data_IF_724946878156
#
_entry.id   IF_724946878156
#
_cell.length_a   1.000
_cell.length_b   1.000
_cell.length_c   1.000
_cell.angle_alpha   90.00
_cell.angle_beta   90.00
_cell.angle_gamma   90.00
#
_symmetry.space_group_name_H-M   'P 1'
#
loop_
_entity.id
_entity.type
_entity.pdbx_description
1 polymer ?
#
# COMPACT_ATOMS: atom_id res chain seq x y z
N UNK A 1 -10.96 23.40 15.16
CA UNK A 1 -11.75 21.93 15.45
C UNK A 1 -10.94 20.79 14.93
N UNK A 2 -10.45 20.24 15.74
CA UNK A 2 -10.07 18.93 15.28
C UNK A 2 -11.18 17.75 15.11
N UNK A 3 -11.61 17.46 14.09
CA UNK A 3 -12.55 15.86 13.62
C UNK A 3 -12.02 14.95 14.23
N UNK A 4 -13.03 14.25 14.56
CA UNK A 4 -12.44 12.61 15.15
C UNK A 4 -12.05 11.74 14.24
N UNK A 5 -10.90 11.01 14.60
CA UNK A 5 -10.52 9.97 13.85
C UNK A 5 -11.76 8.90 14.01
N UNK A 6 -12.39 9.15 13.09
CA UNK A 6 -13.46 8.50 12.58
C UNK A 6 -13.06 6.37 12.43
N UNK A 7 -13.37 5.86 13.05
CA UNK A 7 -12.46 4.25 12.61
C UNK A 7 -13.65 3.70 11.86
N UNK A 8 -13.44 4.11 10.60
CA UNK A 8 -13.84 3.94 8.72
C UNK A 8 -13.42 2.87 9.15
N UNK A 9 -14.45 1.56 8.97
CA UNK A 9 -14.40 0.35 8.02
C UNK A 9 -15.14 0.22 6.94
N UNK A 10 -15.07 -0.68 6.19
CA UNK A 10 -15.79 -1.31 4.93
C UNK A 10 -15.25 -2.42 4.95
N UNK A 11 -16.59 -3.42 4.85
CA UNK A 11 -16.80 -4.96 5.46
C UNK A 11 -15.93 -5.30 5.95
N UNK A 12 -15.82 -4.83 7.55
CA UNK A 12 -15.13 -4.85 8.34
C UNK A 12 -13.51 -4.77 8.11
N UNK A 13 -13.17 -4.14 7.28
CA UNK A 13 -12.21 -3.63 6.79
C UNK A 13 -11.40 -2.31 7.32
N UNK A 14 -10.86 -2.39 8.46
CA UNK A 14 -10.31 -0.73 8.94
C UNK A 14 -9.77 0.11 7.96
N UNK A 15 -9.67 1.56 8.00
CA UNK A 15 -9.15 2.52 7.70
C UNK A 15 -8.28 3.33 9.17
N UNK A 16 -6.95 3.08 8.77
CA UNK A 16 -5.65 3.02 9.53
C UNK A 16 -5.00 4.66 9.00
N UNK A 17 -5.31 5.69 9.51
CA UNK A 17 -4.21 7.19 9.38
C UNK A 17 -2.53 6.67 9.69
N UNK A 18 -2.05 7.15 8.88
CA UNK A 18 -0.60 7.20 9.46
C UNK A 18 0.04 8.96 9.36
N UNK A 19 -1.13 9.41 8.86
CA UNK A 19 -0.53 10.83 9.43
C UNK A 19 0.79 11.20 10.13
N UNK A 20 0.43 10.65 11.20
CA UNK A 20 1.14 11.35 12.43
C UNK A 20 2.19 10.09 12.66
N UNK A 21 2.29 9.10 11.90
CA UNK A 21 3.35 7.98 12.03
C UNK A 21 4.87 8.29 12.02
N UNK A 22 5.11 9.17 11.37
CA UNK A 22 6.52 9.94 11.33
C UNK A 22 7.74 8.82 11.19
N UNK A 23 9.04 8.96 11.81
CA UNK A 23 9.19 7.82 11.88
C UNK A 23 9.12 6.46 13.58
N UNK A 24 8.42 6.31 13.60
CA UNK A 24 7.58 5.19 14.16
C UNK A 24 7.83 5.67 15.83
N UNK A 25 8.65 6.50 16.63
CA UNK A 25 8.95 6.38 17.66
C UNK A 25 8.20 7.07 18.82
N UNK A 26 6.84 7.93 17.86
CA UNK A 26 6.35 8.53 19.22
C UNK A 26 4.90 8.14 19.51
N UNK A 27 4.24 8.23 20.70
CA UNK A 27 2.99 7.77 21.28
C UNK A 27 2.21 7.18 20.43
N UNK A 28 2.36 8.68 19.04
CA UNK A 28 0.89 8.66 18.35
C UNK A 28 1.47 7.25 17.10
N UNK A 29 2.50 7.30 16.90
CA UNK A 29 3.16 6.28 15.88
C UNK A 29 2.95 4.74 16.29
N UNK A 30 3.45 4.39 18.21
CA UNK A 30 3.25 3.48 18.51
C UNK A 30 1.37 3.16 18.89
N UNK A 31 0.67 4.00 18.73
CA UNK A 31 -0.81 3.95 18.67
C UNK A 31 -1.29 3.43 17.21
N UNK A 32 -0.82 4.18 16.21
CA UNK A 32 -0.94 4.01 15.01
C UNK A 32 0.02 2.27 14.71
N UNK A 33 0.68 1.83 14.61
CA UNK A 33 1.36 1.03 15.23
C UNK A 33 0.34 -0.63 15.45
N UNK A 34 -0.26 -0.24 16.70
CA UNK A 34 -1.08 -1.13 17.58
C UNK A 34 -2.33 -1.37 16.55
N UNK A 35 -2.57 -0.25 16.28
CA UNK A 35 -4.00 -0.58 15.05
C UNK A 35 -3.93 -1.40 14.18
N UNK A 36 -2.91 -1.41 13.43
CA UNK A 36 -2.10 -1.76 12.17
C UNK A 36 -1.98 -3.37 12.20
N UNK A 37 -0.88 -3.49 13.63
CA UNK A 37 -1.05 -4.69 14.08
C UNK A 37 -1.96 -5.60 14.26
N UNK A 38 -3.25 -5.04 14.87
CA UNK A 38 -4.47 -5.75 15.19
C UNK A 38 -5.08 -5.80 14.09
N UNK A 39 -4.88 -4.91 12.99
CA UNK A 39 -6.00 -5.39 11.32
C UNK A 39 -5.11 -6.78 11.08
N UNK A 40 -3.60 -6.55 10.80
CA UNK A 40 -2.92 -7.70 10.19
C UNK A 40 -3.17 -8.79 10.85
N UNK A 41 -3.88 -9.28 12.78
CA UNK A 41 -3.71 -10.22 13.12
C UNK A 41 -5.34 -10.74 12.89
N UNK A 42 -6.09 -9.71 12.88
CA UNK A 42 -7.76 -10.21 13.27
C UNK A 42 -8.29 -10.02 12.06
N UNK A 43 -8.11 -9.06 10.81
CA UNK A 43 -8.95 -9.04 9.70
C UNK A 43 -8.26 -9.64 8.55
N UNK A 44 -6.56 -9.31 8.73
CA UNK A 44 -5.94 -9.61 7.18
C UNK A 44 -5.83 -8.67 6.44
N UNK A 45 -6.55 -7.52 6.74
CA UNK A 45 -6.82 -6.52 5.41
C UNK A 45 -6.97 -5.06 6.63
N UNK A 46 -6.25 -4.07 5.90
CA UNK A 46 -6.57 -2.38 6.19
C UNK A 46 -6.49 -1.87 4.84
N UNK A 47 -7.07 -0.37 4.84
CA UNK A 47 -6.57 0.50 4.06
C UNK A 47 -5.96 1.50 5.12
N UNK A 48 -5.01 1.91 4.07
CA UNK A 48 -4.03 3.12 4.78
C UNK A 48 -3.88 4.63 4.51
N UNK A 49 -4.62 5.55 4.60
CA UNK A 49 -4.66 6.77 4.11
C UNK A 49 -3.02 7.62 4.93
N UNK A 50 -2.76 8.64 4.14
CA UNK A 50 -2.04 9.84 4.37
C UNK A 50 -0.18 8.72 5.28
N UNK A 51 -0.32 7.95 4.02
CA UNK A 51 1.43 7.11 4.21
C UNK A 51 2.72 7.99 3.56
N UNK A 52 2.18 9.57 3.27
CA UNK A 52 3.66 9.97 3.20
C UNK A 52 3.95 10.35 1.41
N UNK A 53 3.02 9.18 1.09
CA UNK A 53 3.53 9.35 -0.37
C UNK A 53 3.23 10.16 -1.44
N UNK A 54 3.76 10.84 -2.18
CA UNK A 54 3.30 12.40 -2.90
C UNK A 54 2.60 11.80 -3.82
N UNK A 55 1.43 12.26 -4.17
CA UNK A 55 0.31 12.00 -5.15
C UNK A 55 0.73 11.28 -6.97
N UNK A 56 2.09 12.35 -6.99
CA UNK A 56 2.75 12.99 -8.23
C UNK A 56 3.43 11.22 -8.58
N UNK A 57 3.57 10.74 -7.67
CA UNK A 57 4.27 9.34 -7.45
C UNK A 57 3.77 8.31 -7.76
N UNK A 58 2.83 8.50 -6.92
CA UNK A 58 1.23 7.65 -7.38
C UNK A 58 0.99 7.56 -9.18
N UNK A 59 0.38 8.59 -9.38
CA UNK A 59 0.40 9.09 -10.76
C UNK A 59 0.86 8.61 -11.43
N UNK A 60 2.28 9.00 -11.80
CA UNK A 60 3.46 8.36 -12.56
C UNK A 60 3.66 7.14 -12.69
N UNK A 61 3.28 6.23 -11.46
CA UNK A 61 3.35 4.63 -11.11
C UNK A 61 2.42 4.14 -12.25
N UNK A 62 0.71 4.57 -12.12
CA UNK A 62 -0.31 3.98 -12.68
C UNK A 62 -0.25 4.88 -14.37
N UNK A 63 0.32 5.48 -14.64
CA UNK A 63 0.68 5.99 -15.77
C UNK A 63 1.55 4.68 -16.81
N UNK A 64 2.82 4.91 -15.96
CA UNK A 64 3.72 3.55 -16.26
C UNK A 64 2.57 2.17 -16.50
N UNK A 65 2.29 2.12 -15.83
CA UNK A 65 0.76 0.70 -15.70
C UNK A 65 -0.42 0.82 -16.93
N UNK A 66 -0.56 1.65 -17.31
CA UNK A 66 -1.48 2.12 -18.60
C UNK A 66 -0.79 1.75 -19.68
N UNK A 67 0.51 2.62 -19.86
CA UNK A 67 1.57 2.19 -20.93
C UNK A 67 1.91 1.40 -21.23
N UNK A 68 2.22 0.55 -20.12
CA UNK A 68 2.79 -1.35 -20.38
C UNK A 68 1.74 -2.07 -20.97
N UNK A 69 0.36 -1.91 -20.35
CA UNK A 69 -0.74 -2.70 -20.61
C UNK A 69 -1.27 -2.25 -22.10
N UNK A 70 -1.00 -0.66 -22.70
CA UNK A 70 -1.52 -0.49 -23.86
C UNK A 70 -0.67 -0.99 -25.17
N UNK A 71 0.55 -1.98 -24.83
CA UNK A 71 1.33 -2.28 -25.65
C UNK A 71 0.98 -3.92 -26.32
N UNK A 72 1.45 -4.26 -27.14
CA UNK A 72 0.95 -5.21 -28.08
C UNK A 72 1.03 -6.77 -27.48
N UNK A 73 0.54 -7.78 -27.39
CA UNK A 73 0.68 -9.39 -26.59
C UNK A 73 2.52 -9.46 -27.15
N UNK A 74 2.62 -9.50 -28.11
CA UNK A 74 4.28 -10.00 -28.35
C UNK A 74 5.28 -8.74 -27.43
N UNK A 75 4.72 -7.70 -27.80
CA UNK A 75 5.76 -6.93 -27.36
C UNK A 75 5.97 -7.14 -25.23
N UNK A 76 4.77 -7.45 -24.80
CA UNK A 76 4.56 -7.90 -23.43
C UNK A 76 5.40 -8.86 -23.33
N UNK A 77 5.47 -10.05 -24.29
CA UNK A 77 6.32 -11.49 -24.52
C UNK A 77 7.38 -11.61 -24.42
N UNK A 78 8.26 -10.08 -24.74
CA UNK A 78 9.62 -9.62 -24.92
C UNK A 78 10.42 -10.66 -23.94
N UNK A 79 9.86 -10.25 -22.50
CA UNK A 79 10.49 -11.05 -21.43
C UNK A 79 10.13 -11.62 -20.85
N UNK A 80 10.34 -13.02 -21.16
CA UNK A 80 9.66 -14.38 -21.05
C UNK A 80 10.17 -14.64 -19.22
N UNK A 81 9.59 -15.30 -18.41
CA UNK A 81 9.99 -15.77 -17.69
C UNK A 81 11.04 -17.14 -17.91
N UNK A 82 12.36 -16.74 -17.29
CA UNK A 82 13.29 -17.82 -17.47
C UNK A 82 12.91 -19.19 -17.48
N UNK A 83 13.16 -20.20 -18.38
CA UNK A 83 12.94 -21.42 -18.38
C UNK A 83 13.23 -22.61 -16.71
N UNK A 84 14.43 -21.78 -16.32
CA UNK A 84 15.02 -22.66 -14.91
C UNK A 84 15.13 -21.39 -13.95
N UNK A 85 14.53 -22.04 -12.96
CA UNK A 85 14.73 -21.22 -11.69
C UNK A 85 15.67 -21.37 -10.65
N UNK A 86 17.21 -21.30 -11.15
CA UNK A 86 17.94 -21.52 -9.93
C UNK A 86 18.41 -20.31 -9.49
N UNK A 87 17.99 -19.35 -9.68
CA UNK A 87 18.63 -17.77 -9.53
C UNK A 87 18.20 -17.90 -7.95
N UNK A 88 17.75 -18.73 -7.06
CA UNK A 88 16.97 -18.62 -5.81
C UNK A 88 17.27 -19.80 -4.58
N UNK A 89 18.41 -20.21 -5.27
CA UNK A 89 18.86 -21.35 -4.33
C UNK A 89 20.44 -20.45 -3.58
#
# INVERSE_FOLDING_TARGET
MTEAVTDRTINGIPFIDFGDFGDGSSPAALAIGRKFFAACKDTGFAYLTNTGMPQAAIDEMFHWSRKFFALSEADKMSAPRPKEGWWHR
#
